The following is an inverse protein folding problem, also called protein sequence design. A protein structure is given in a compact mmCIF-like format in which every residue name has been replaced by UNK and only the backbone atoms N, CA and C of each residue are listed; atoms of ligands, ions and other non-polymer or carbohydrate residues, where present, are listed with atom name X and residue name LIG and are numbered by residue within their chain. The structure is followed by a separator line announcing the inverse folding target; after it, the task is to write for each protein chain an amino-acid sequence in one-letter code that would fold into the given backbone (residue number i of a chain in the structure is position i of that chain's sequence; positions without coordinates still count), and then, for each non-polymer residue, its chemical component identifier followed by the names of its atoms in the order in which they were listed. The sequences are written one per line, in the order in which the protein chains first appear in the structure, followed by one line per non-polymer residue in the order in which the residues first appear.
data_IF_324923140234
#
_entry.id   IF_324923140234
#
_cell.length_a   1.000
_cell.length_b   1.000
_cell.length_c   1.000
_cell.angle_alpha   90.00
_cell.angle_beta   90.00
_cell.angle_gamma   90.00
#
_symmetry.space_group_name_H-M   'P 1'
#
loop_
_entity.id
_entity.type
_entity.pdbx_description
1 polymer ?
#
# COMPACT_ATOMS: atom_id res chain seq x y z
N UNK A 1 -4.51 16.75 -15.63
CA UNK A 1 -5.76 15.87 -14.83
C UNK A 1 -5.35 14.72 -14.96
N UNK A 2 -5.76 13.77 -13.96
CA UNK A 2 -5.31 11.83 -14.20
C UNK A 2 -6.49 11.29 -14.84
N UNK A 3 -6.50 10.83 -15.62
CA UNK A 3 -7.45 9.51 -16.65
C UNK A 3 -7.94 8.62 -15.05
N UNK A 4 -9.34 8.69 -15.03
CA UNK A 4 -9.85 7.86 -13.75
C UNK A 4 -10.18 6.73 -14.25
N UNK A 5 -10.13 5.45 -13.59
CA UNK A 5 -10.57 4.43 -13.73
C UNK A 5 -11.20 3.59 -12.44
N UNK A 6 -12.14 2.62 -12.36
CA UNK A 6 -12.51 1.67 -11.80
C UNK A 6 -11.43 0.83 -11.58
N UNK A 7 -11.09 0.00 -10.74
CA UNK A 7 -10.11 -1.55 -10.74
C UNK A 7 -10.43 -2.18 -9.61
N UNK A 8 -11.69 -2.90 -9.60
CA UNK A 8 -12.26 -3.69 -8.66
C UNK A 8 -11.73 -5.49 -8.79
N UNK A 9 -11.00 -5.41 -7.34
CA UNK A 9 -10.15 -7.11 -7.36
C UNK A 9 -11.53 -7.86 -6.90
N UNK A 10 -11.21 -9.05 -7.59
CA UNK A 10 -12.47 -9.96 -7.79
C UNK A 10 -11.82 -10.83 -6.87
N UNK A 11 -10.75 -11.02 -6.61
CA UNK A 11 -10.41 -12.21 -5.21
C UNK A 11 -8.99 -12.02 -5.12
N UNK A 12 -9.51 -11.00 -3.18
CA UNK A 12 -8.21 -10.91 -2.10
C UNK A 12 -7.38 -11.58 -2.28
N UNK A 13 -7.36 -12.73 -2.21
CA UNK A 13 -5.94 -13.79 -2.37
C UNK A 13 -5.36 -13.44 -3.32
N UNK A 14 -5.54 -13.08 -4.65
CA UNK A 14 -4.87 -12.71 -6.08
C UNK A 14 -4.48 -11.58 -6.24
N UNK A 15 -5.25 -10.75 -5.46
CA UNK A 15 -4.86 -8.92 -5.21
C UNK A 15 -3.32 -8.83 -5.88
N UNK A 16 -2.49 -9.16 -5.59
CA UNK A 16 -1.02 -9.46 -6.50
C UNK A 16 -0.82 -10.10 -8.15
N UNK A 17 -1.67 -10.51 -8.45
CA UNK A 17 -1.58 -10.87 -9.22
C UNK A 17 -2.29 -10.05 -10.46
N UNK A 18 -3.66 -9.99 -9.85
CA UNK A 18 -4.73 -9.14 -10.93
C UNK A 18 -4.74 -7.78 -10.94
N UNK A 19 -3.58 -7.09 -9.97
CA UNK A 19 -2.69 -6.03 -10.12
C UNK A 19 -1.82 -5.62 -11.36
N UNK A 20 -1.04 -6.64 -10.60
CA UNK A 20 0.00 -7.03 -11.73
C UNK A 20 -0.52 -7.32 -13.47
N UNK A 21 -1.33 -7.79 -13.72
CA UNK A 21 -2.04 -8.22 -15.13
C UNK A 21 -2.60 -6.78 -15.58
N UNK A 22 -3.19 -6.28 -14.46
CA UNK A 22 -3.95 -5.15 -14.83
C UNK A 22 -3.21 -3.25 -15.08
N UNK A 23 -2.42 -2.93 -13.92
CA UNK A 23 -1.17 -2.24 -13.77
C UNK A 23 -0.55 -2.03 -15.24
N UNK A 24 0.07 -3.55 -15.86
CA UNK A 24 1.19 -3.78 -16.93
C UNK A 24 0.94 -2.36 -17.65
N UNK A 25 -0.06 -2.63 -18.28
CA UNK A 25 -1.10 -2.26 -19.41
C UNK A 25 -0.72 -0.73 -19.44
N UNK A 26 -0.33 -0.14 -18.60
CA UNK A 26 -0.56 1.78 -18.04
C UNK A 26 0.88 1.79 -17.97
N UNK A 27 1.96 1.06 -17.61
CA UNK A 27 3.30 1.07 -17.12
C UNK A 27 3.59 2.34 -18.16
N UNK A 28 3.68 2.68 -18.89
CA UNK A 28 4.36 3.64 -20.09
C UNK A 28 3.84 4.97 -20.30
N UNK A 29 2.53 4.67 -19.07
CA UNK A 29 1.79 6.33 -19.25
C UNK A 29 2.92 7.02 -18.52
N UNK A 30 2.74 8.20 -18.18
CA UNK A 30 3.51 9.95 -18.08
C UNK A 30 2.86 9.24 -15.83
N UNK A 31 3.81 9.11 -15.30
CA UNK A 31 3.81 9.75 -13.71
C UNK A 31 2.76 10.31 -13.48
N UNK A 32 1.72 9.24 -13.10
CA UNK A 32 0.47 9.80 -11.83
C UNK A 32 -0.54 9.95 -12.98
N UNK A 33 -0.47 9.64 -14.13
CA UNK A 33 -1.72 10.33 -15.05
C UNK A 33 -3.01 9.40 -14.87
N UNK A 34 -2.00 8.43 -14.10
CA UNK A 34 -3.76 7.35 -13.65
C UNK A 34 -4.35 7.40 -12.56
N UNK A 35 -5.57 7.55 -12.35
CA UNK A 35 -5.90 7.40 -11.01
C UNK A 35 -7.00 6.00 -11.41
N UNK A 36 -6.70 5.21 -10.30
CA UNK A 36 -7.79 4.01 -10.20
C UNK A 36 -8.10 4.18 -8.87
N UNK A 37 -9.22 4.11 -8.63
CA UNK A 37 -10.16 3.50 -7.86
C UNK A 37 -10.36 2.64 -7.72
N UNK A 38 -10.33 1.79 -6.05
CA UNK A 38 -9.72 0.72 -5.88
C UNK A 38 -11.01 0.31 -4.26
N UNK A 39 -11.22 0.98 -4.31
CA UNK A 39 -12.42 0.76 -3.20
C UNK A 39 -13.59 2.33 -3.59
N UNK A 40 -14.87 1.83 -3.43
CA UNK A 40 -15.58 2.59 -3.37
C UNK A 40 -15.83 2.77 -5.71
N UNK A 41 -16.44 3.71 -5.80
CA UNK A 41 -17.32 3.97 -7.18
C UNK A 41 -15.81 5.23 -7.70
N UNK A 42 -16.28 5.42 -8.80
CA UNK A 42 -15.77 6.98 -9.43
C UNK A 42 -16.72 8.04 -9.05
N UNK A 43 -18.35 7.30 -8.95
CA UNK A 43 -19.00 8.76 -8.28
C UNK A 43 -18.90 9.29 -6.44
N UNK A 44 -18.51 7.45 -5.72
CA UNK A 44 -17.77 7.82 -4.23
C UNK A 44 -16.93 7.01 -4.23
N UNK A 45 -15.63 7.65 -4.51
CA UNK A 45 -14.24 7.32 -4.72
C UNK A 45 -13.74 7.20 -2.39
N UNK A 46 -13.41 5.78 -2.10
CA UNK A 46 -12.96 5.95 -0.70
C UNK A 46 -11.22 5.65 -1.29
N UNK A 47 -10.65 4.96 -1.69
CA UNK A 47 -9.32 4.75 -2.17
C UNK A 47 -9.23 4.91 -3.21
N UNK A 48 -8.06 5.48 -4.13
CA UNK A 48 -7.43 5.43 -4.88
C UNK A 48 -6.23 4.87 -5.47
N UNK A 49 -5.33 4.22 -5.98
CA UNK A 49 -3.90 4.49 -6.32
C UNK A 49 -3.39 5.28 -7.68
N UNK A 50 -2.78 5.64 -7.44
CA UNK A 50 -2.01 7.04 -8.44
C UNK A 50 -1.03 6.08 -8.90
N UNK A 51 -0.75 6.05 -10.74
CA UNK A 51 -0.12 5.09 -11.08
C UNK A 51 0.30 5.69 -12.93
N UNK A 52 1.41 5.31 -13.18
CA UNK A 52 2.73 4.77 -13.04
C UNK A 52 3.34 5.48 -11.51
N UNK A 53 3.95 5.19 -10.83
CA UNK A 53 4.09 5.56 -9.52
C UNK A 53 5.52 6.63 -9.87
N UNK A 54 6.16 7.95 -9.17
CA UNK A 54 7.16 8.69 -9.15
C UNK A 54 8.58 7.61 -9.30
N UNK A 55 8.68 6.46 -8.60
CA UNK A 55 9.74 6.18 -8.82
C UNK A 55 9.79 4.91 -9.34
N UNK A 56 9.01 4.92 -10.51
CA UNK A 56 9.15 4.20 -11.60
C UNK A 56 10.22 4.61 -12.45
N UNK A 57 10.85 3.56 -13.03
CA UNK A 57 11.78 3.62 -14.03
C UNK A 57 12.04 2.77 -15.04
N UNK A 58 12.43 3.05 -16.37
CA UNK A 58 12.22 2.62 -17.69
C UNK A 58 13.68 2.53 -17.84
N UNK A 59 14.47 1.60 -18.15
CA UNK A 59 16.03 1.54 -18.56
C UNK A 59 15.56 1.22 -20.18
N UNK A 60 16.74 1.88 -20.86
CA UNK A 60 16.92 2.08 -22.36
C UNK A 60 17.95 0.78 -22.80
N UNK A 61 17.85 0.05 -23.79
CA UNK A 61 19.22 -0.52 -23.77
C UNK A 61 18.92 -2.15 -24.47
N UNK A 62 19.42 -2.80 -25.55
CA UNK A 62 19.00 -3.80 -26.62
C UNK A 62 19.57 -5.06 -25.46
N UNK A 63 20.05 -5.06 -24.16
CA UNK A 63 20.88 -6.29 -23.22
C UNK A 63 20.68 -6.35 -22.27
N UNK A 64 19.27 -5.66 -21.58
CA UNK A 64 19.11 -5.61 -20.21
C UNK A 64 17.74 -7.11 -19.88
N UNK A 65 17.78 -7.49 -19.23
CA UNK A 65 16.94 -8.46 -18.80
C UNK A 65 15.45 -8.31 -17.66
N UNK A 66 16.02 -6.81 -17.22
CA UNK A 66 15.21 -6.12 -16.54
C UNK A 66 14.90 -4.81 -16.79
N UNK A 67 13.82 -4.36 -17.74
CA UNK A 67 13.36 -3.08 -18.37
C UNK A 67 12.59 -2.27 -17.53
N UNK A 68 11.76 -2.70 -16.32
CA UNK A 68 11.20 -1.96 -15.61
C UNK A 68 12.41 -2.22 -14.02
N UNK A 69 11.93 -0.96 -13.27
CA UNK A 69 12.14 -0.85 -12.43
C UNK A 69 11.09 -0.17 -11.39
N UNK A 70 10.69 -0.56 -9.80
CA UNK A 70 9.84 -0.16 -8.72
C UNK A 70 8.52 0.23 -9.61
N UNK A 71 8.29 -0.98 -10.67
CA UNK A 71 7.17 -0.62 -11.84
C UNK A 71 5.82 -0.65 -10.84
N UNK A 72 5.89 -1.14 -9.59
CA UNK A 72 4.26 -1.30 -8.71
C UNK A 72 4.43 -0.28 -7.41
N UNK A 73 5.31 1.02 -7.47
CA UNK A 73 5.34 1.40 -6.54
C UNK A 73 4.10 2.85 -6.50
N UNK A 74 2.90 2.58 -6.39
CA UNK A 74 1.85 3.41 -6.58
C UNK A 74 2.19 4.07 -5.39
N UNK A 75 1.75 5.27 -5.57
CA UNK A 75 0.62 6.03 -4.72
C UNK A 75 -0.89 5.69 -3.94
N UNK A 76 -0.89 6.14 -2.54
CA UNK A 76 -2.00 5.33 -2.00
C UNK A 76 -3.14 7.02 -2.02
N UNK A 77 -3.93 7.08 -2.63
CA UNK A 77 -5.15 8.13 -2.58
C UNK A 77 -6.21 8.22 -1.70
N UNK A 78 -6.13 8.89 -0.84
CA UNK A 78 -7.73 8.73 0.17
C UNK A 78 -8.71 9.66 -0.22
N UNK A 79 -9.65 9.50 -0.27
CA UNK A 79 -11.15 10.30 -0.21
C UNK A 79 -11.99 10.53 0.87
N UNK A 80 -12.45 11.57 0.62
CA UNK A 80 -13.31 12.58 1.96
C UNK A 80 -13.97 12.80 1.19
N UNK A 81 -15.65 12.99 1.36
CA UNK A 81 -16.63 13.96 0.26
C UNK A 81 -16.06 13.67 -0.77
N UNK A 82 -15.76 12.97 -1.78
CA UNK A 82 -15.24 12.59 -3.31
C UNK A 82 -14.42 13.92 -3.44
N UNK A 83 -13.37 14.24 -2.27
CA UNK A 83 -12.43 14.96 -2.92
C UNK A 83 -11.21 14.25 -1.89
N UNK A 84 -9.90 14.43 -3.00
CA UNK A 84 -8.70 13.79 -2.64
C UNK A 84 -8.55 14.61 -1.63
N UNK A 85 -8.24 13.77 0.06
CA UNK A 85 -7.48 14.39 0.87
C UNK A 85 -5.94 14.30 0.94
N UNK A 86 -5.07 14.94 1.91
CA UNK A 86 -3.98 14.72 2.11
C UNK A 86 -3.56 13.20 2.49
N UNK A 87 -2.11 12.81 2.05
CA UNK A 87 -1.74 11.74 2.17
C UNK A 87 -0.54 12.18 3.99
N UNK A 88 -0.52 12.99 4.10
CA UNK A 88 0.52 13.14 5.18
C UNK A 88 0.23 13.00 6.13
N UNK A 89 -1.01 12.74 7.18
CA UNK A 89 -1.87 12.08 7.82
C UNK A 89 -1.93 10.66 7.59
N UNK A 90 -1.32 9.70 6.93
CA UNK A 90 -1.11 8.65 6.68
C UNK A 90 -0.02 8.18 6.60
N UNK A 91 1.33 9.06 6.74
CA UNK A 91 2.71 8.28 6.81
C UNK A 91 2.89 7.34 7.97
N UNK A 92 3.53 6.50 8.16
CA UNK A 92 3.99 4.98 8.83
C UNK A 92 3.98 5.97 10.85
N UNK A 93 4.51 7.25 10.53
CA UNK A 93 4.63 7.77 11.71
C UNK A 93 3.55 7.93 12.35
N UNK A 94 3.03 8.97 11.47
CA UNK A 94 0.98 9.61 12.07
C UNK A 94 0.50 8.23 12.14
N UNK A 95 0.26 6.95 11.47
CA UNK A 95 -0.57 6.17 11.76
C UNK A 95 -0.05 5.09 12.64
N UNK A 96 1.23 5.19 13.04
CA UNK A 96 1.30 4.15 14.30
C UNK A 96 0.96 4.97 15.55
N UNK A 97 1.29 6.88 15.84
CA UNK A 97 0.64 7.59 16.53
C UNK A 97 -0.71 7.60 17.08
N UNK A 98 -1.80 7.28 15.56
CA UNK A 98 -2.88 7.21 16.06
C UNK A 98 -3.08 6.19 16.35
N UNK A 99 -2.33 5.43 16.07
CA UNK A 99 -3.16 3.39 16.33
C UNK A 99 -2.73 3.56 17.94
N UNK A 100 -1.33 4.08 18.30
CA UNK A 100 -1.14 4.13 19.81
C UNK A 100 -2.03 4.99 20.71
N UNK A 101 -2.42 5.96 20.22
CA UNK A 101 -3.25 7.27 21.14
C UNK A 101 -5.19 6.74 21.13
N UNK A 102 -5.40 6.25 20.05
CA UNK A 102 -6.68 6.02 19.92
C UNK A 102 -7.17 4.86 20.13
N UNK A 103 -6.48 3.56 19.33
CA UNK A 103 -6.86 2.12 18.54
C UNK A 103 -5.92 0.97 19.32
N UNK A 104 -5.38 1.26 19.58
CA UNK A 104 -4.50 -0.12 20.63
C UNK A 104 -4.99 -0.99 21.31
N UNK A 105 -5.96 -0.53 22.33
CA UNK A 105 -6.70 -1.04 22.93
C UNK A 105 -8.22 -1.71 22.86
N UNK A 106 -8.57 -1.09 21.67
CA UNK A 106 -9.73 -1.54 21.10
C UNK A 106 -9.45 -3.27 20.57
N UNK A 107 -10.12 -4.05 20.96
CA UNK A 107 -9.93 -5.36 20.10
C UNK A 107 -10.85 -5.98 19.09
N UNK A 108 -11.58 -5.42 18.94
CA UNK A 108 -12.39 -5.35 17.57
C UNK A 108 -11.80 -4.28 16.19
N UNK A 109 -11.27 -3.35 16.61
CA UNK A 109 -10.09 -2.79 15.47
C UNK A 109 -8.79 -3.50 15.17
N UNK A 110 -8.25 -3.97 16.08
CA UNK A 110 -7.25 -5.18 16.27
C UNK A 110 -7.61 -6.28 15.67
N UNK A 111 -8.75 -6.82 15.43
CA UNK A 111 -9.23 -8.07 14.90
C UNK A 111 -9.33 -7.65 13.49
N UNK A 112 -9.82 -6.45 13.50
CA UNK A 112 -9.95 -5.69 11.52
C UNK A 112 -8.72 -5.64 11.17
N UNK A 113 -7.09 -5.27 11.86
CA UNK A 113 -6.16 -5.15 11.49
C UNK A 113 -5.64 -6.32 11.03
N UNK A 114 -5.65 -7.61 11.99
CA UNK A 114 -5.79 -8.97 11.44
C UNK A 114 -6.08 -9.51 10.19
N UNK A 115 -7.68 -9.22 9.74
CA UNK A 115 -8.05 -9.25 8.84
C UNK A 115 -7.56 -8.79 7.42
N UNK A 116 -7.12 -7.91 8.00
CA UNK A 116 -6.27 -7.16 6.57
C UNK A 116 -5.42 -7.59 6.41
N UNK A 117 -4.11 -7.66 7.61
CA UNK A 117 -2.86 -8.77 7.64
C UNK A 117 -3.09 -10.26 6.60
N UNK A 118 -3.80 -10.67 7.50
CA UNK A 118 -3.84 -12.24 6.71
C UNK A 118 -4.56 -12.28 5.68
N UNK A 119 -5.95 -11.46 5.37
CA UNK A 119 -6.64 -11.91 3.98
C UNK A 119 -7.09 -10.47 3.06
N UNK A 120 -6.08 -9.60 3.44
CA UNK A 120 -6.49 -8.23 2.62
C UNK A 120 -8.05 -8.26 2.24
N UNK A 121 -8.63 -8.22 3.52
CA UNK A 121 -10.22 -7.94 3.38
C UNK A 121 -10.63 -7.92 4.48
N UNK A 122 -11.52 -6.28 4.39
CA UNK A 122 -12.06 -5.61 5.90
C UNK A 122 -13.04 -6.69 5.63
N UNK A 123 -13.90 -7.57 7.01
CA UNK A 123 -14.64 -8.36 6.94
C UNK A 123 -16.12 -7.47 7.57
N UNK A 124 -15.64 -6.63 8.26
CA UNK A 124 -17.43 -6.36 9.09
C UNK A 124 -16.50 -4.43 9.56
N UNK A 125 -17.84 -3.80 9.28
CA UNK A 125 -17.58 -2.29 9.41
C UNK A 125 -16.91 -2.06 11.21
N UNK A 126 -15.74 -1.71 11.21
CA UNK A 126 -14.98 -1.53 12.23
C UNK A 126 -15.58 -0.30 13.30
N UNK A 127 -15.00 -0.54 14.58
CA UNK A 127 -16.09 0.40 15.53
C UNK A 127 -15.49 1.70 15.63
N UNK A 128 -15.75 3.11 15.28
CA UNK A 128 -15.61 4.27 15.69
C UNK A 128 -14.95 4.90 16.43
N UNK A 129 -13.63 4.92 16.43
CA UNK A 129 -12.69 5.26 17.48
C UNK A 129 -12.46 6.89 16.75
N UNK A 130 -11.59 7.47 17.76
CA UNK A 130 -11.15 8.81 17.57
C UNK A 130 -10.01 8.94 16.78
N UNK A 131 -9.66 10.16 16.75
CA UNK A 131 -8.38 10.29 15.24
C UNK A 131 -8.87 10.18 13.88
N UNK A 132 -8.03 9.54 13.11
CA UNK A 132 -8.33 9.06 11.98
C UNK A 132 -9.55 8.07 12.33
N UNK A 133 -10.58 8.30 11.02
CA UNK A 133 -11.81 7.30 11.22
C UNK A 133 -11.17 5.90 10.75
N UNK A 134 -11.95 5.03 11.43
CA UNK A 134 -11.03 3.71 11.84
C UNK A 134 -11.54 2.97 10.65
N UNK A 135 -12.44 2.97 9.83
CA UNK A 135 -12.65 2.26 8.07
C UNK A 135 -11.03 3.03 7.25
N UNK A 136 -11.67 4.18 6.99
CA UNK A 136 -10.27 4.86 6.06
C UNK A 136 -9.06 4.60 6.20
N UNK A 137 -8.43 4.52 7.72
CA UNK A 137 -7.40 4.04 8.54
C UNK A 137 -6.84 2.54 8.00
N UNK A 138 -7.65 1.77 7.98
CA UNK A 138 -7.62 0.65 7.65
C UNK A 138 -7.42 -0.29 6.74
N UNK A 139 -8.49 0.87 5.58
CA UNK A 139 -8.41 1.07 3.95
C UNK A 139 -6.66 1.41 3.35
N UNK A 140 -6.56 2.33 4.19
CA UNK A 140 -5.10 2.97 3.81
C UNK A 140 -4.23 1.87 4.01
N UNK A 141 -4.09 1.31 5.32
CA UNK A 141 -3.59 0.31 5.75
C UNK A 141 -3.27 -0.64 4.85
N UNK A 142 -4.23 -1.06 4.38
CA UNK A 142 -4.40 -2.32 3.14
C UNK A 142 -3.70 -2.25 2.14
N UNK A 143 -3.96 -0.55 1.85
CA UNK A 143 -3.24 -0.35 0.14
C UNK A 143 -1.66 -0.24 0.46
N UNK A 144 -1.08 0.12 1.73
CA UNK A 144 -0.28 0.90 1.88
C UNK A 144 0.99 -0.89 1.85
N UNK A 145 0.18 -1.81 2.45
CA UNK A 145 1.13 -3.04 2.70
C UNK A 145 0.61 -3.49 1.46
N UNK A 146 0.12 -3.45 0.94
CA UNK A 146 -0.14 -4.34 -0.76
C UNK A 146 0.61 -3.66 -1.49
N UNK A 147 1.48 -2.32 -2.21
CA UNK A 147 2.65 -1.64 -2.29
C UNK A 147 3.82 -1.74 -1.81
N UNK A 148 4.15 -2.02 -0.07
CA UNK A 148 5.29 -2.86 0.10
C UNK A 148 5.37 -4.05 -0.13
N UNK A 149 4.91 -5.12 0.34
CA UNK A 149 4.70 -6.60 -0.41
C UNK A 149 5.40 -6.77 -1.80
N UNK A 150 4.19 -5.54 -3.20
CA UNK A 150 5.40 -5.77 -3.87
C UNK A 150 6.13 -5.35 -4.45
N UNK A 151 6.90 -3.78 -3.48
CA UNK A 151 8.37 -3.31 -3.46
C UNK A 151 9.24 -4.34 -2.80
N UNK A 152 8.98 -5.10 -1.67
CA UNK A 152 10.15 -5.45 -1.00
C UNK A 152 9.79 -7.02 -0.68
N UNK A 153 8.46 -7.62 -0.68
CA UNK A 153 8.84 -9.23 -0.51
C UNK A 153 8.13 -9.49 -1.58
N UNK A 154 7.85 -9.41 -2.48
CA UNK A 154 7.06 -10.54 -3.38
C UNK A 154 8.68 -10.14 -5.14
N UNK A 155 8.70 -10.88 -5.99
CA UNK A 155 9.30 -10.81 -6.87
C UNK A 155 8.38 -10.94 -8.59
N UNK A 156 8.71 -10.87 -9.33
CA UNK A 156 7.62 -10.72 -10.46
C UNK A 156 6.74 -11.84 -11.27
N UNK A 157 7.73 -13.30 -10.74
CA UNK A 157 7.41 -14.89 -11.03
C UNK A 157 6.27 -14.94 -9.83
N UNK A 158 6.11 -14.25 -8.54
CA UNK A 158 5.84 -14.33 -7.00
C UNK A 158 4.27 -14.34 -7.08
N UNK A 159 3.66 -12.79 -7.83
CA UNK A 159 2.87 -11.62 -8.54
C UNK A 159 1.99 -12.45 -9.88
N UNK A 160 2.91 -13.36 -10.48
CA UNK A 160 2.23 -13.34 -11.91
C UNK A 160 2.51 -12.26 -12.47
N UNK A 161 3.51 -11.49 -12.27
CA UNK A 161 3.63 -10.22 -13.81
C UNK A 161 3.78 -10.88 -14.92
N UNK A 162 3.00 -10.55 -16.19
CA UNK A 162 3.44 -10.71 -17.56
C UNK A 162 4.80 -9.93 -18.01
N UNK A 163 5.29 -9.00 -17.22
CA UNK A 163 6.72 -8.73 -17.50
C UNK A 163 7.47 -8.78 -16.67
N UNK A 164 8.82 -8.48 -16.64
CA UNK A 164 10.33 -8.73 -15.79
C UNK A 164 10.45 -7.74 -15.23
N UNK A 165 9.98 -6.92 -14.17
CA UNK A 165 10.60 -5.72 -13.36
C UNK A 165 11.68 -6.09 -11.86
N UNK A 166 11.97 -5.42 -11.27
CA UNK A 166 12.62 -5.29 -10.26
C UNK A 166 12.72 -3.74 -9.27
N UNK A 167 12.77 -4.18 -7.65
CA UNK A 167 12.85 -3.21 -6.84
C UNK A 167 14.53 -2.03 -7.34
N UNK A 168 14.51 -1.18 -7.09
CA UNK A 168 15.88 -0.46 -6.51
C UNK A 168 16.05 0.98 -6.38
N UNK A 169 17.07 1.45 -5.33
CA UNK A 169 17.37 1.82 -4.53
C UNK A 169 17.55 3.22 -5.43
N UNK A 170 17.75 4.49 -4.67
CA UNK A 170 17.86 5.85 -5.20
C UNK A 170 19.25 5.91 -5.82
N UNK A 171 20.61 4.95 -5.94
CA UNK A 171 21.56 4.45 -6.35
C UNK A 171 21.44 4.05 -8.13
N UNK A 172 20.27 3.25 -8.24
CA UNK A 172 19.88 2.26 -9.46
C UNK A 172 20.54 0.83 -8.43
N UNK A 173 21.01 0.51 -7.70
CA UNK A 173 20.85 -0.89 -7.24
C UNK A 173 19.86 -1.88 -6.78
N UNK A 174 19.96 -3.32 -7.00
CA UNK A 174 18.63 -3.77 -6.54
C UNK A 174 18.82 -3.61 -5.16
N UNK A 175 17.58 -4.21 -4.65
CA UNK A 175 17.32 -3.62 -3.39
C UNK A 175 17.17 -5.54 -3.17
N UNK A 176 17.36 -6.03 -2.04
CA UNK A 176 17.47 -7.55 -1.44
C UNK A 176 15.45 -7.31 -1.11
N UNK A 177 14.76 -8.76 -1.35
CA UNK A 177 13.63 -8.79 -0.86
C UNK A 177 13.72 -8.45 1.01
N UNK A 178 12.74 -7.99 1.61
CA UNK A 178 12.20 -7.15 2.95
C UNK A 178 11.00 -8.06 3.28
N UNK A 179 11.06 -7.30 4.47
CA UNK A 179 9.93 -7.98 5.50
C UNK A 179 8.05 -7.56 4.54
N UNK A 180 8.47 -6.41 3.68
CA UNK A 180 6.75 -6.20 3.41
C UNK A 180 6.28 -5.57 3.97
N UNK A 181 4.51 -5.47 4.32
CA UNK A 181 3.91 -5.43 5.32
C UNK A 181 4.30 -5.60 6.70
N UNK A 182 5.05 -7.06 6.91
CA UNK A 182 4.94 -7.88 7.90
C UNK A 182 6.09 -6.54 8.87
N UNK A 183 6.62 -6.02 8.34
CA UNK A 183 7.50 -4.60 9.24
C UNK A 183 6.48 -3.73 9.56
N UNK A 184 5.32 -3.25 9.46
CA UNK A 184 4.84 -2.19 9.82
C UNK A 184 3.79 -2.85 11.03
N UNK A 185 3.42 -4.41 10.40
CA UNK A 185 2.42 -4.82 11.41
C UNK A 185 3.11 -5.23 12.84
N UNK A 186 4.47 -5.31 12.31
CA UNK A 186 5.22 -6.01 13.49
C UNK A 186 5.48 -4.86 14.46
N UNK A 187 5.31 -3.55 13.92
CA UNK A 187 5.54 -1.88 14.88
C UNK A 187 4.14 -2.08 15.71
N UNK A 188 2.73 -2.05 14.77
CA UNK A 188 1.38 -2.12 15.60
C UNK A 188 1.31 -2.98 17.04
N UNK A 189 2.19 -4.26 16.36
CA UNK A 189 2.17 -5.61 17.38
C UNK A 189 3.07 -5.18 19.00
N UNK A 190 4.46 -4.90 18.01
CA UNK A 190 4.83 -4.15 19.34
C UNK A 190 3.94 -2.63 20.45
N UNK A 191 3.37 -2.00 19.74
CA UNK A 191 2.54 -1.05 20.77
C UNK A 191 1.31 -1.95 21.28
N UNK A 192 0.90 -2.41 20.65
CA UNK A 192 0.08 -3.42 21.03
C UNK A 192 0.16 -3.94 22.34
N UNK A 193 1.35 -4.72 22.80
CA UNK A 193 1.63 -5.16 23.74
C UNK A 193 2.76 -4.43 24.53
N UNK A 194 2.25 -3.06 24.35
CA UNK A 194 3.17 -2.27 25.71
C UNK A 194 4.17 -1.61 25.48
N UNK A 195 5.02 -1.84 24.05
CA UNK A 195 5.93 -1.07 23.70
C UNK A 195 5.38 0.32 23.58
N UNK A 196 6.38 1.57 23.80
CA UNK A 196 6.12 2.75 23.48
C UNK A 196 6.70 2.92 21.53
N UNK A 197 5.74 4.14 21.50
CA UNK A 197 6.24 4.28 20.35
C UNK A 197 7.59 4.75 19.70
N UNK A 198 8.41 5.57 20.35
CA UNK A 198 9.94 5.71 20.65
C UNK A 198 10.74 5.06 21.04
N UNK A 199 10.42 3.24 21.63
CA UNK A 199 10.86 2.19 21.03
C UNK A 199 10.86 1.61 20.20
N UNK A 200 9.89 1.22 19.74
CA UNK A 200 9.45 0.76 18.03
C UNK A 200 9.97 1.02 17.75
N UNK A 201 9.90 2.52 16.85
CA UNK A 201 10.86 3.22 15.91
C UNK A 201 12.22 2.96 16.14
N UNK A 202 13.16 2.86 17.01
CA UNK A 202 14.18 2.05 17.33
C UNK A 202 14.76 0.91 16.92
N UNK A 203 13.18 -0.31 17.22
CA UNK A 203 13.98 -1.42 17.13
C UNK A 203 13.43 -1.81 15.10
N UNK A 204 12.25 -0.97 14.97
CA UNK A 204 11.76 -0.97 13.89
C UNK A 204 12.00 0.25 12.65
N UNK A 205 12.58 0.15 12.16
CA UNK A 205 13.26 2.04 11.58
C UNK A 205 12.14 2.09 10.66
N UNK A 206 11.46 2.50 10.65
CA UNK A 206 10.49 3.08 9.73
C UNK A 206 10.92 4.21 8.93
N UNK A 207 10.68 4.26 7.46
CA UNK A 207 12.23 4.86 6.96
C UNK A 207 11.23 6.07 6.50
#
# INVERSE_FOLDING_TARGET
MSEIKELKIKDANRIYQELSNFLVNFKEKPTGSMLFIVEGTKDNPVIGIRYPGKKVKQREGQRLQVKWANLFDFEVVPFKNQKEITTNQFTFSEMLKDFDEHKKDNTEFWQAVGDIYYENKLKKEPPKLAGIESELYLLVLKWIWVQEDFNYKYSFEDVGSPIRYRLENRTGTTTQKGAGRTKFFAALFLIKHGFDLGIVKKIIPLY
#
